data_IF_610884911297
#
_entry.id   IF_610884911297
#
_cell.length_a   1.000
_cell.length_b   1.000
_cell.length_c   1.000
_cell.angle_alpha   90.00
_cell.angle_beta   90.00
_cell.angle_gamma   90.00
#
_symmetry.space_group_name_H-M   'P 1'
#
loop_
_entity.id
_entity.type
_entity.pdbx_description
1 polymer ?
#
# COMPACT_ATOMS: atom_id res chain seq x y z
N UNK A 1 2.80 7.91 1.13
CA UNK A 1 1.98 6.68 0.00
C UNK A 1 1.26 5.30 1.07
N UNK A 2 2.57 4.77 1.30
CA UNK A 2 2.41 3.61 2.00
C UNK A 2 0.68 3.81 3.58
N UNK A 3 1.39 4.36 4.18
CA UNK A 3 0.47 4.76 5.39
C UNK A 3 -1.05 4.81 4.30
N UNK A 4 -1.27 5.43 3.53
CA UNK A 4 -2.76 6.14 2.64
C UNK A 4 -3.20 4.81 1.72
N UNK A 5 -1.80 3.63 1.50
CA UNK A 5 -2.57 2.42 1.08
C UNK A 5 -3.41 1.59 1.00
N UNK A 6 -3.14 1.06 2.34
CA UNK A 6 -3.70 0.25 3.42
C UNK A 6 -5.94 0.62 3.18
N UNK A 7 -5.66 1.92 3.51
CA UNK A 7 -7.17 2.72 3.72
C UNK A 7 -7.52 2.39 2.10
N UNK A 8 -7.11 2.33 1.02
CA UNK A 8 -8.01 1.96 -0.26
C UNK A 8 -8.31 0.90 -0.68
N UNK A 9 -7.76 -0.30 0.10
CA UNK A 9 -7.52 -1.77 -0.33
C UNK A 9 -8.64 -2.30 0.97
N UNK A 10 -8.84 -1.63 1.89
CA UNK A 10 -9.21 -2.50 2.82
C UNK A 10 -10.54 -1.30 3.16
N UNK A 11 -10.41 -0.14 2.47
CA UNK A 11 -12.20 0.51 2.82
C UNK A 11 -13.33 -0.04 2.40
N UNK A 12 -13.60 -0.71 1.39
CA UNK A 12 -14.66 -1.98 1.18
C UNK A 12 -15.01 -2.85 1.38
N UNK A 13 -14.01 -3.83 2.14
CA UNK A 13 -14.23 -5.21 2.55
C UNK A 13 -14.73 -4.55 3.79
N UNK A 14 -14.18 -3.19 4.85
CA UNK A 14 -14.81 -2.27 5.86
C UNK A 14 -16.07 -2.07 6.02
N UNK A 15 -16.16 -1.06 4.57
CA UNK A 15 -17.51 -0.62 4.69
C UNK A 15 -18.15 -1.95 4.35
N UNK A 16 -18.50 -2.88 3.84
CA UNK A 16 -18.63 -4.45 3.66
C UNK A 16 -19.42 -4.89 5.05
N UNK A 17 -18.67 -4.86 5.91
CA UNK A 17 -18.23 -5.38 7.48
C UNK A 17 -18.85 -3.98 8.69
N UNK A 18 -19.70 -3.32 7.98
CA UNK A 18 -20.32 -2.50 8.87
C UNK A 18 -21.56 -3.39 8.67
N UNK A 19 -22.69 -3.34 9.28
CA UNK A 19 -23.38 -4.34 9.57
C UNK A 19 -24.60 -2.92 9.60
N UNK A 20 -24.73 -2.19 10.12
CA UNK A 20 -25.74 -1.66 10.37
C UNK A 20 -25.84 -0.40 8.99
N UNK A 21 -27.33 -0.22 7.90
CA UNK A 21 -27.47 0.36 7.24
C UNK A 21 -27.04 1.86 7.27
N UNK A 22 -27.53 2.27 8.32
CA UNK A 22 -27.72 3.64 9.04
C UNK A 22 -26.45 4.31 9.32
N UNK A 23 -25.11 3.23 9.42
CA UNK A 23 -23.84 3.73 9.91
C UNK A 23 -22.95 3.82 8.52
N UNK A 24 -23.71 3.45 7.74
CA UNK A 24 -22.66 2.96 6.19
C UNK A 24 -22.93 4.36 5.48
N UNK A 25 -23.73 5.46 5.84
CA UNK A 25 -23.71 6.87 5.37
C UNK A 25 -23.16 7.76 6.39
N UNK A 26 -22.69 7.45 7.45
CA UNK A 26 -21.69 8.19 8.50
C UNK A 26 -20.61 8.02 8.14
N UNK A 27 -20.39 6.59 7.83
CA UNK A 27 -18.89 6.08 7.36
C UNK A 27 -17.77 7.14 6.35
N UNK A 28 -18.07 7.56 5.33
CA UNK A 28 -17.52 8.30 4.63
C UNK A 28 -16.56 9.57 5.49
N UNK A 29 -17.90 9.93 6.38
CA UNK A 29 -17.40 10.94 6.86
C UNK A 29 -16.60 10.78 8.33
N UNK A 30 -16.63 9.78 8.69
CA UNK A 30 -16.36 9.87 9.68
C UNK A 30 -14.94 8.87 9.40
N UNK A 31 -14.64 8.19 7.63
CA UNK A 31 -13.06 8.01 7.56
C UNK A 31 -12.42 9.27 6.95
N UNK A 32 -12.87 10.01 6.42
CA UNK A 32 -12.43 11.55 5.81
C UNK A 32 -12.22 12.00 7.61
N UNK A 33 -12.59 12.34 8.72
CA UNK A 33 -12.10 12.65 9.83
C UNK A 33 -10.91 12.20 10.61
N UNK A 34 -10.80 10.80 10.59
CA UNK A 34 -10.06 9.68 10.95
C UNK A 34 -8.53 9.59 10.15
N UNK A 35 -8.82 9.94 8.72
CA UNK A 35 -7.69 10.22 8.34
C UNK A 35 -6.94 11.21 8.47
N UNK A 36 -8.20 12.51 8.76
CA UNK A 36 -7.40 13.97 9.12
C UNK A 36 -6.62 14.27 10.24
N UNK A 37 -7.15 13.60 11.14
CA UNK A 37 -6.73 13.25 12.28
C UNK A 37 -5.20 12.58 12.55
N UNK A 38 -5.19 11.44 11.68
CA UNK A 38 -3.95 10.64 11.78
C UNK A 38 -3.13 11.36 10.88
N UNK A 39 -3.52 12.36 9.75
CA UNK A 39 -2.00 13.18 9.10
C UNK A 39 -1.44 14.36 10.11
N UNK A 40 -2.36 14.69 10.48
CA UNK A 40 -2.23 15.90 11.87
C UNK A 40 -0.93 15.17 12.81
N UNK A 41 -1.74 14.06 13.25
CA UNK A 41 -0.78 12.99 14.33
C UNK A 41 0.40 12.98 13.48
N UNK A 42 0.64 12.43 12.43
CA UNK A 42 2.06 11.97 11.61
C UNK A 42 2.78 13.46 11.74
N UNK A 43 2.58 14.53 11.47
CA UNK A 43 2.95 15.70 11.46
C UNK A 43 3.52 15.85 12.18
N UNK A 44 2.72 16.14 13.40
CA UNK A 44 3.55 16.75 14.76
C UNK A 44 4.46 15.62 15.11
N UNK A 45 4.68 14.35 15.01
CA UNK A 45 4.87 13.45 15.47
C UNK A 45 6.66 13.71 14.77
N UNK A 46 6.68 13.46 13.30
CA UNK A 46 7.82 14.19 12.42
C UNK A 46 8.53 15.53 12.77
N UNK A 47 7.74 16.09 12.97
CA UNK A 47 8.33 17.31 13.44
C UNK A 47 9.32 17.01 14.60
N UNK A 48 8.42 16.65 15.50
CA UNK A 48 9.36 16.39 17.25
C UNK A 48 10.56 15.29 16.71
N UNK A 49 10.16 14.53 15.49
CA UNK A 49 11.16 13.73 15.51
C UNK A 49 12.78 14.42 15.14
N UNK A 50 12.07 15.03 13.86
CA UNK A 50 13.02 15.75 13.06
C UNK A 50 13.81 17.01 14.21
N UNK A 51 13.34 17.79 15.10
CA UNK A 51 13.75 18.37 16.05
C UNK A 51 14.45 17.65 16.93
N UNK A 52 14.34 16.45 17.19
CA UNK A 52 15.43 15.89 18.16
C UNK A 52 16.82 15.81 17.57
N UNK A 53 16.46 14.56 16.47
CA UNK A 53 17.59 14.40 15.77
C UNK A 53 18.12 14.87 14.49
N UNK A 54 17.73 16.10 14.39
CA UNK A 54 18.21 17.25 13.25
C UNK A 54 18.01 16.33 11.86
N UNK A 55 19.33 16.83 10.54
CA UNK A 55 19.07 16.10 9.29
C UNK A 55 20.02 15.17 9.52
N UNK A 56 20.49 13.89 10.43
CA UNK A 56 20.89 12.71 10.62
C UNK A 56 19.88 11.73 10.72
N UNK A 57 18.65 11.91 10.26
CA UNK A 57 17.76 10.66 10.37
C UNK A 57 17.52 9.64 9.20
N UNK A 58 18.36 8.34 9.45
CA UNK A 58 18.16 7.11 8.55
C UNK A 58 16.46 6.68 7.97
N UNK A 59 16.90 6.51 6.78
CA UNK A 59 15.61 5.97 5.93
C UNK A 59 14.27 5.17 7.02
N UNK A 60 15.36 4.70 8.09
CA UNK A 60 14.50 3.53 8.43
C UNK A 60 14.59 4.11 10.16
N UNK A 61 13.86 4.60 10.95
CA UNK A 61 13.91 5.80 11.89
C UNK A 61 14.10 4.96 13.45
N UNK A 62 13.99 3.39 13.04
CA UNK A 62 14.67 2.44 14.13
C UNK A 62 16.20 2.10 14.32
N UNK A 63 17.28 2.39 12.41
CA UNK A 63 18.32 2.14 12.57
C UNK A 63 19.35 3.49 13.46
N UNK A 64 18.32 5.11 13.41
CA UNK A 64 19.57 5.94 13.65
C UNK A 64 19.09 6.22 15.26
N UNK A 65 18.46 5.03 16.06
CA UNK A 65 18.11 5.25 17.38
C UNK A 65 19.03 4.70 18.15
N UNK A 66 19.57 6.09 18.84
CA UNK A 66 20.99 5.46 19.93
C UNK A 66 20.85 4.48 20.91
N UNK A 67 22.11 3.44 21.18
CA UNK A 67 22.16 2.55 21.24
C UNK A 67 22.18 2.87 22.71
N UNK A 68 21.02 2.26 23.43
CA UNK A 68 20.37 2.33 25.31
C UNK A 68 19.47 1.28 25.54
N UNK A 69 18.97 0.74 25.95
CA UNK A 69 18.10 -0.14 27.06
C UNK A 69 16.71 0.29 26.60
N UNK A 70 16.23 1.69 26.39
CA UNK A 70 15.50 2.41 25.83
C UNK A 70 14.78 1.87 24.48
N UNK A 71 15.90 2.52 23.63
CA UNK A 71 15.86 2.13 22.34
C UNK A 71 16.32 0.83 21.41
N UNK A 72 16.61 0.14 22.60
CA UNK A 72 16.46 -1.67 22.19
C UNK A 72 15.03 -2.27 22.31
N UNK A 73 14.18 -1.85 23.18
CA UNK A 73 12.58 -2.41 23.57
C UNK A 73 12.12 -1.83 22.86
N UNK A 74 12.34 -0.39 22.10
CA UNK A 74 11.45 0.07 21.17
C UNK A 74 11.59 -0.87 19.60
N UNK A 75 12.73 -0.74 19.35
CA UNK A 75 13.18 -1.70 18.06
C UNK A 75 12.79 -3.30 18.21
N UNK A 76 12.67 -3.69 19.68
CA UNK A 76 12.07 -5.23 19.40
C UNK A 76 10.62 -5.05 19.72
N UNK A 77 10.04 -4.02 19.94
CA UNK A 77 8.57 -3.60 19.65
C UNK A 77 7.99 -3.51 18.38
N UNK A 78 8.80 -2.39 17.87
CA UNK A 78 8.70 -2.52 16.66
C UNK A 78 9.28 -3.74 15.23
N UNK A 79 10.35 -4.44 15.94
CA UNK A 79 10.21 -5.45 15.07
C UNK A 79 9.14 -6.96 15.09
N UNK A 80 8.26 -6.91 16.08
CA UNK A 80 7.01 -7.74 16.56
C UNK A 80 6.22 -7.18 15.52
N UNK A 81 5.89 -5.95 15.95
CA UNK A 81 4.76 -5.15 14.68
C UNK A 81 4.97 -5.42 13.65
N UNK A 82 5.89 -5.44 13.03
CA UNK A 82 6.10 -5.67 11.67
C UNK A 82 5.94 -7.42 11.16
N UNK A 83 6.39 -7.80 12.21
CA UNK A 83 5.99 -9.59 11.82
C UNK A 83 4.63 -9.71 12.03
N UNK A 84 3.60 -9.06 12.97
CA UNK A 84 2.61 -9.01 13.01
C UNK A 84 1.61 -8.16 12.07
N UNK A 85 2.34 -7.48 11.29
CA UNK A 85 2.22 -6.81 10.21
C UNK A 85 1.32 -7.50 8.99
N UNK A 86 3.03 -7.80 8.78
CA UNK A 86 2.91 -8.06 7.61
C UNK A 86 1.77 -9.39 6.80
N UNK A 87 1.38 -10.40 7.82
CA UNK A 87 0.42 -11.46 7.22
C UNK A 87 -0.69 -10.52 7.25
N UNK A 88 -1.12 -9.75 7.83
CA UNK A 88 -2.43 -8.72 7.80
C UNK A 88 -2.84 -8.19 6.82
N UNK A 89 -1.20 -7.31 6.22
CA UNK A 89 -1.27 -7.11 4.90
C UNK A 89 -0.98 -7.69 3.47
N UNK A 90 -0.68 -8.72 3.78
CA UNK A 90 -0.69 -9.74 2.58
C UNK A 90 -1.94 -10.79 2.40
N UNK A 91 -2.69 -10.86 3.16
CA UNK A 91 -4.10 -11.38 3.52
C UNK A 91 -4.77 -11.29 1.98
N UNK A 92 -5.07 -9.82 2.14
CA UNK A 92 -6.54 -9.16 0.76
C UNK A 92 -5.55 -9.42 -0.74
N UNK A 93 -3.77 -8.97 -0.69
CA UNK A 93 -3.16 -9.12 -1.81
C UNK A 93 -3.49 -10.73 -2.41
N UNK A 94 -2.53 -11.78 -1.16
CA UNK A 94 -3.37 -12.93 -1.77
C UNK A 94 -4.53 -13.12 -1.77
N UNK A 95 -5.42 -12.94 -1.03
CA UNK A 95 -6.93 -13.41 -1.73
C UNK A 95 -7.66 -13.12 -3.27
N UNK A 96 -7.19 -11.69 -3.45
CA UNK A 96 -6.99 -11.28 -4.94
C UNK A 96 -6.31 -11.90 -5.77
N UNK A 97 -5.04 -12.55 -5.39
CA UNK A 97 -3.67 -13.35 -6.41
C UNK A 97 -4.69 -14.10 -6.35
N UNK A 98 -5.22 -15.11 -5.62
CA UNK A 98 -5.87 -16.22 -5.60
C UNK A 98 -7.54 -16.55 -6.03
N UNK A 99 -7.75 -15.10 -6.35
CA UNK A 99 -9.44 -15.56 -7.02
C UNK A 99 -9.30 -15.15 -8.44
N UNK A 100 -7.92 -14.70 -8.63
CA UNK A 100 -7.44 -14.11 -10.35
C UNK A 100 -7.14 -15.80 -11.01
N UNK A 101 -5.88 -16.22 -10.15
CA UNK A 101 -6.00 -18.13 -10.64
C UNK A 101 -6.88 -18.80 -11.33
N UNK A 102 -7.63 -18.72 -9.41
CA UNK A 102 -9.22 -19.92 -9.82
C UNK A 102 -9.97 -19.47 -11.02
N UNK A 103 -10.06 -18.15 -11.09
CA UNK A 103 -11.26 -17.55 -12.70
C UNK A 103 -9.96 -18.68 -13.48
N UNK A 104 -9.06 -18.16 -14.20
CA UNK A 104 -8.06 -18.58 -15.18
C UNK A 104 -7.77 -20.29 -15.37
N UNK A 105 -7.66 -20.53 -14.22
CA UNK A 105 -7.88 -22.38 -14.09
C UNK A 105 -9.05 -23.14 -14.61
N UNK A 106 -10.15 -22.41 -14.07
CA UNK A 106 -11.59 -22.67 -14.81
C UNK A 106 -12.00 -22.39 -16.04
N UNK A 107 -11.32 -21.72 -16.25
CA UNK A 107 -11.25 -21.15 -17.52
C UNK A 107 -9.99 -21.70 -18.97
N UNK A 108 -9.28 -22.75 -18.07
CA UNK A 108 -8.48 -23.38 -19.10
C UNK A 108 -9.12 -25.22 -18.69
N UNK A 109 -9.63 -25.23 -17.76
CA UNK A 109 -9.87 -26.55 -17.89
C UNK A 109 -11.45 -26.71 -17.78
N UNK A 110 -12.33 -26.62 -19.05
CA UNK A 110 -13.18 -26.40 -18.79
C UNK A 110 -14.00 -28.20 -19.16
N UNK A 111 -13.39 -28.77 -17.51
CA UNK A 111 -13.54 -30.24 -17.17
C UNK A 111 -14.45 -29.84 -15.77
N UNK A 112 -15.46 -30.50 -15.49
CA UNK A 112 -16.36 -30.38 -14.36
C UNK A 112 -15.60 -30.38 -13.06
N UNK A 113 -15.61 -29.24 -12.19
CA UNK A 113 -15.01 -29.50 -10.50
C UNK A 113 -15.48 -30.68 -10.26
N UNK A 114 -14.82 -32.19 -10.31
CA UNK A 114 -14.69 -33.30 -8.69
C UNK A 114 -13.38 -33.35 -8.48
N UNK A 115 -13.26 -33.23 -7.23
CA UNK A 115 -12.76 -33.93 -6.12
C UNK A 115 -10.58 -33.95 -6.24
N UNK A 116 -10.10 -32.69 -6.12
CA UNK A 116 -9.01 -32.34 -5.63
C UNK A 116 -8.84 -31.25 -5.22
N UNK A 117 -9.64 -30.92 -3.98
CA UNK A 117 -9.43 -29.72 -2.56
C UNK A 117 -8.21 -29.83 -2.22
N UNK A 118 -7.68 -30.84 -1.81
CA UNK A 118 -6.36 -30.73 -1.03
C UNK A 118 -5.13 -30.65 -1.92
N UNK A 119 -5.11 -31.21 -3.60
CA UNK A 119 -4.04 -31.20 -4.22
C UNK A 119 -4.18 -29.18 -4.72
N UNK A 120 -5.14 -28.87 -5.04
CA UNK A 120 -5.19 -27.13 -5.36
C UNK A 120 -4.62 -26.48 -3.82
N UNK A 121 -4.90 -26.91 -3.17
CA UNK A 121 -4.68 -26.10 -1.51
C UNK A 121 -2.79 -26.20 -1.70
N UNK A 122 -2.61 -27.36 -2.09
CA UNK A 122 -1.50 -27.35 -1.62
C UNK A 122 -0.32 -26.73 -2.77
N UNK A 123 -1.06 -26.91 -3.46
CA UNK A 123 0.20 -25.87 -5.51
C UNK A 123 -0.38 -24.82 -5.06
N UNK A 124 -1.63 -23.82 -4.24
CA UNK A 124 -1.70 -22.54 -3.88
C UNK A 124 -1.05 -22.17 -2.60
N UNK A 125 -0.63 -22.81 -1.15
CA UNK A 125 0.37 -23.06 -0.59
C UNK A 125 1.48 -22.68 -1.16
N UNK A 126 2.03 -23.45 -1.95
CA UNK A 126 3.22 -23.68 -2.69
C UNK A 126 3.62 -22.29 -3.34
N UNK A 127 2.88 -22.02 -4.21
CA UNK A 127 2.85 -20.47 -4.77
C UNK A 127 2.97 -19.47 -3.91
N UNK A 128 1.95 -19.23 -2.80
CA UNK A 128 2.11 -18.29 -1.60
C UNK A 128 3.53 -18.09 -0.89
N UNK A 129 3.80 -19.31 -0.73
CA UNK A 129 5.09 -19.39 0.01
C UNK A 129 6.75 -19.62 -0.84
N UNK A 130 6.24 -19.55 -2.31
CA UNK A 130 7.39 -19.17 -2.82
C UNK A 130 7.11 -17.11 -3.40
N UNK A 131 6.01 -16.85 -3.70
CA UNK A 131 6.36 -15.09 -3.38
C UNK A 131 6.64 -14.68 -1.90
N UNK A 132 6.61 -15.28 -0.90
CA UNK A 132 7.21 -14.63 0.51
C UNK A 132 8.88 -15.02 0.01
N UNK A 133 9.33 -16.30 -0.34
CA UNK A 133 10.67 -16.38 -0.14
C UNK A 133 11.30 -15.41 -1.01
N UNK A 134 10.54 -15.10 -2.43
CA UNK A 134 11.03 -14.16 -3.61
C UNK A 134 11.15 -12.73 -3.06
N UNK A 135 9.84 -12.36 -2.40
CA UNK A 135 9.74 -11.05 -1.65
C UNK A 135 10.89 -10.82 -0.65
N UNK A 136 11.23 -11.90 0.10
CA UNK A 136 12.43 -12.05 1.30
C UNK A 136 13.58 -11.73 0.49
N UNK A 137 14.19 -12.27 -0.75
CA UNK A 137 15.33 -12.39 -1.50
C UNK A 137 15.44 -10.99 -2.04
N UNK A 138 14.38 -10.48 -2.38
CA UNK A 138 14.29 -9.26 -2.97
C UNK A 138 14.97 -7.99 -1.65
N UNK A 139 14.15 -8.65 -0.36
CA UNK A 139 14.47 -7.39 0.58
C UNK A 139 15.79 -7.54 0.74
N UNK A 140 16.48 -8.45 1.02
CA UNK A 140 17.46 -8.78 1.73
C UNK A 140 18.63 -8.36 0.70
N UNK A 141 18.37 -8.38 -0.54
CA UNK A 141 19.09 -6.99 -1.62
C UNK A 141 18.69 -5.84 -1.78
N UNK A 142 17.82 -5.75 -1.37
CA UNK A 142 17.03 -4.02 -1.21
C UNK A 142 17.47 -3.29 0.30
N UNK A 143 17.66 -4.11 1.22
CA UNK A 143 17.47 -3.47 2.39
C UNK A 143 18.78 -2.23 2.59
N UNK A 144 19.87 -2.16 1.71
CA UNK A 144 21.13 -1.38 1.99
C UNK A 144 20.34 0.36 0.95
N UNK A 145 19.44 0.36 0.04
CA UNK A 145 18.68 1.03 -0.59
C UNK A 145 17.44 1.19 -0.56
N UNK A 146 16.75 0.73 1.03
CA UNK A 146 15.30 0.29 0.99
C UNK A 146 14.59 2.05 1.34
N UNK A 147 15.02 3.26 1.46
CA UNK A 147 14.52 4.28 1.08
C UNK A 147 14.12 4.88 -0.38
N UNK A 148 15.14 4.45 -1.22
CA UNK A 148 15.40 4.93 -2.43
C UNK A 148 13.83 3.69 -3.37
N UNK A 149 14.21 2.59 -2.63
CA UNK A 149 13.38 1.60 -3.33
C UNK A 149 11.59 1.84 -2.68
N UNK A 150 11.08 1.97 -1.61
CA UNK A 150 10.19 3.03 -0.78
C UNK A 150 9.79 4.19 -1.51
N UNK A 151 10.53 4.90 -2.17
CA UNK A 151 10.21 6.24 -2.74
C UNK A 151 9.81 5.86 -4.02
N UNK A 152 10.78 5.09 -4.71
CA UNK A 152 10.90 4.67 -6.41
C UNK A 152 8.94 3.58 -6.23
N UNK A 153 8.50 2.67 -5.23
CA UNK A 153 7.36 2.41 -5.38
C UNK A 153 5.87 3.11 -5.01
N UNK A 154 6.18 4.11 -3.98
CA UNK A 154 5.73 5.08 -3.59
C UNK A 154 4.97 5.72 -4.49
N UNK A 155 6.26 6.99 -5.99
CA UNK A 155 6.40 7.67 -7.02
C UNK A 155 5.61 6.73 -8.22
N UNK A 156 6.47 5.46 -8.53
CA UNK A 156 5.84 4.71 -10.06
C UNK A 156 4.76 4.30 -10.02
N UNK A 157 4.41 3.46 -8.64
CA UNK A 157 3.02 2.82 -8.55
C UNK A 157 1.99 3.08 -7.87
N UNK A 158 2.70 3.95 -6.95
CA UNK A 158 1.60 4.59 -5.66
C UNK A 158 0.82 5.49 -6.56
N UNK A 159 1.33 6.49 -6.93
CA UNK A 159 1.12 8.24 -7.35
C UNK A 159 0.09 7.79 -8.66
N UNK A 160 0.04 7.14 -9.55
CA UNK A 160 -1.21 6.41 -10.21
C UNK A 160 -2.34 5.65 -10.00
N UNK A 161 -2.08 5.00 -8.95
CA UNK A 161 -3.38 4.42 -8.16
C UNK A 161 -3.79 5.38 -7.13
N UNK A 162 -3.35 6.32 -6.57
CA UNK A 162 -3.85 7.07 -5.94
C UNK A 162 -4.35 8.63 -6.56
N UNK A 163 -4.43 9.00 -7.65
CA UNK A 163 -4.54 10.17 -8.08
C UNK A 163 -4.89 9.67 -9.58
N UNK A 164 -5.02 8.99 -10.45
CA UNK A 164 -5.08 8.45 -11.98
C UNK A 164 -6.63 7.39 -11.99
N UNK A 165 -6.14 6.92 -10.98
CA UNK A 165 -7.60 5.79 -10.89
C UNK A 165 -8.57 6.15 -10.72
N UNK A 166 -8.89 6.86 -9.45
CA UNK A 166 -10.30 7.21 -8.76
C UNK A 166 -10.94 8.34 -10.05
N UNK A 167 -10.37 9.00 -10.51
CA UNK A 167 -11.01 9.96 -11.36
C UNK A 167 -11.87 9.29 -12.76
N UNK A 168 -10.46 8.10 -13.09
CA UNK A 168 -10.82 7.10 -14.05
C UNK A 168 -12.31 6.49 -13.71
N UNK A 169 -11.98 5.66 -12.79
CA UNK A 169 -13.22 4.75 -12.20
C UNK A 169 -14.18 6.06 -12.12
N UNK A 170 -14.48 7.03 -11.20
CA UNK A 170 -16.10 8.10 -11.33
C UNK A 170 -16.34 8.39 -12.53
N UNK A 171 -15.29 8.38 -13.98
CA UNK A 171 -15.90 8.63 -15.11
C UNK A 171 -16.70 7.47 -15.92
N UNK A 172 -16.10 6.23 -15.09
CA UNK A 172 -16.59 4.77 -16.04
C UNK A 172 -17.90 4.75 -15.05
N UNK A 173 -18.16 5.04 -13.79
CA UNK A 173 -18.75 4.36 -12.97
C UNK A 173 -20.32 5.72 -13.17
N UNK A 174 -19.85 7.23 -13.62
CA UNK A 174 -20.98 7.97 -13.29
C UNK A 174 -21.25 8.62 -14.56
N UNK A 175 -21.90 7.76 -15.59
CA UNK A 175 -22.26 8.54 -17.13
C UNK A 175 -22.70 9.62 -17.34
N UNK A 176 -23.34 9.71 -16.60
CA UNK A 176 -24.39 11.18 -16.26
C UNK A 176 -23.99 12.30 -15.36
N UNK A 177 -22.31 12.39 -15.08
CA UNK A 177 -22.06 13.47 -14.61
C UNK A 177 -21.31 14.99 -15.65
N UNK A 178 -21.52 15.93 -15.00
CA UNK A 178 -21.46 17.42 -15.79
C UNK A 178 -20.05 17.44 -16.39
N UNK A 179 -20.39 18.26 -17.80
CA UNK A 179 -18.65 18.32 -18.14
C UNK A 179 -17.77 18.75 -17.61
N UNK A 180 -17.95 19.90 -16.47
CA UNK A 180 -16.90 20.41 -15.66
C UNK A 180 -16.50 19.17 -14.95
N UNK A 181 -17.49 18.19 -14.37
CA UNK A 181 -16.65 17.50 -13.19
C UNK A 181 -15.66 16.71 -14.05
N UNK A 182 -16.18 15.95 -15.41
CA UNK A 182 -15.45 15.25 -16.28
C UNK A 182 -14.20 15.82 -16.58
N UNK A 183 -14.29 17.29 -16.78
CA UNK A 183 -12.95 18.15 -17.31
C UNK A 183 -11.93 18.22 -15.89
N UNK A 184 -12.38 18.25 -14.95
CA UNK A 184 -11.61 18.70 -13.46
C UNK A 184 -10.99 17.09 -13.45
N UNK A 185 -11.85 15.88 -13.44
CA UNK A 185 -11.15 14.61 -13.16
C UNK A 185 -10.29 14.44 -14.22
N UNK A 186 -10.15 14.37 -15.48
CA UNK A 186 -9.10 14.59 -16.69
C UNK A 186 -8.01 15.29 -16.23
N UNK A 187 -8.46 16.55 -15.75
CA UNK A 187 -6.69 17.44 -15.16
C UNK A 187 -6.58 16.79 -14.03
N UNK A 188 -6.84 16.52 -12.71
CA UNK A 188 -6.10 15.80 -11.82
C UNK A 188 -5.35 14.87 -11.91
N UNK A 189 -6.25 13.77 -13.18
CA UNK A 189 -5.64 12.58 -13.44
C UNK A 189 -4.30 12.92 -14.38
N UNK A 190 -4.03 13.93 -15.34
CA UNK A 190 -3.29 14.09 -15.99
C UNK A 190 -1.84 14.95 -15.45
N UNK A 191 -2.13 15.90 -14.14
CA UNK A 191 -1.82 16.36 -13.27
C UNK A 191 -1.04 15.10 -12.33
N UNK A 192 -1.69 14.03 -11.92
CA UNK A 192 -1.27 13.03 -11.13
C UNK A 192 0.23 12.31 -12.18
N UNK A 193 0.06 12.41 -13.52
CA UNK A 193 0.77 11.29 -14.43
C UNK A 193 2.01 12.18 -14.81
N UNK A 194 2.05 13.78 -14.49
CA UNK A 194 2.94 14.40 -14.50
C UNK A 194 3.98 14.17 -13.30
N UNK A 195 2.90 14.73 -12.11
CA UNK A 195 3.61 14.31 -10.70
C UNK A 195 4.21 12.98 -10.57
N UNK A 196 3.99 11.66 -11.11
CA UNK A 196 4.74 10.42 -11.37
C UNK A 196 5.56 10.64 -11.67
N UNK A 197 6.12 10.93 -13.38
CA UNK A 197 7.09 11.39 -13.99
C UNK A 197 8.35 11.99 -13.17
N UNK A 198 8.01 13.07 -13.01
CA UNK A 198 8.83 13.36 -12.16
C UNK A 198 9.05 13.15 -11.27
N UNK A 199 8.48 12.85 -10.04
CA UNK A 199 8.82 12.11 -9.06
C UNK A 199 9.83 10.71 -9.12
N UNK A 200 9.53 10.02 -10.36
CA UNK A 200 10.12 8.56 -10.59
C UNK A 200 11.36 9.44 -11.14
N UNK A 201 11.42 10.66 -11.62
CA UNK A 201 12.67 10.79 -12.30
C UNK A 201 13.79 11.32 -11.18
N UNK A 202 13.10 12.18 -10.43
CA UNK A 202 13.72 12.44 -9.30
C UNK A 202 14.50 11.89 -8.20
N UNK A 203 13.86 10.13 -8.00
CA UNK A 203 13.96 8.94 -7.16
C UNK A 203 15.20 8.46 -7.74
N UNK A 204 14.86 8.48 -9.20
CA UNK A 204 16.02 7.56 -9.85
C UNK A 204 17.51 8.50 -9.70
N UNK A 205 17.16 9.65 -10.13
CA UNK A 205 18.39 10.99 -10.10
C UNK A 205 19.39 11.17 -9.02
N UNK A 206 18.54 11.23 -8.04
CA UNK A 206 18.82 11.04 -6.31
C UNK A 206 19.67 9.38 -6.63
N UNK A 207 19.22 8.61 -7.31
CA UNK A 207 19.85 7.08 -6.85
C UNK A 207 21.22 7.19 -7.61
N UNK A 208 21.61 8.26 -8.67
CA UNK A 208 22.71 8.12 -9.44
C UNK A 208 23.75 8.99 -8.78
N UNK A 209 23.40 10.19 -8.08
CA UNK A 209 24.30 10.82 -7.22
C UNK A 209 24.35 9.90 -6.07
N UNK A 210 23.92 9.76 -5.39
CA UNK A 210 24.41 8.97 -4.25
C UNK A 210 25.28 7.23 -4.16
N UNK A 211 25.48 6.84 -5.33
CA UNK A 211 26.58 5.99 -5.25
C UNK A 211 27.97 6.07 -4.87
#
# INVERSE_FOLDING_TARGET
>A
FFVFEGSITLVVPLQEAVYKKEDRERFPMVNQNVTISIVVFYMFFALVVWATFGDSVETALTASLPRGNFSTSVQFAYSIAVILTYPLQAFPALEVVLKNFSKNDTKKSGAAVNDKSLGIWYRRNFQTTLLNIGLGIIAVIAIDYLGNVVSLLGSLVGMPIALVYPPIMHNILVKNSSSTTKCMNYIVSTVGLIATVAASYATIANWDEGG
#
